data_IF_431173580661
#
_entry.id   IF_431173580661
#
_cell.length_a   1.000
_cell.length_b   1.000
_cell.length_c   1.000
_cell.angle_alpha   90.00
_cell.angle_beta   90.00
_cell.angle_gamma   90.00
#
_symmetry.space_group_name_H-M   'P 1'
#
loop_
_entity.id
_entity.type
_entity.pdbx_description
1 polymer ?
#
# COMPACT_ATOMS: atom_id res chain seq x y z
N UNK A 1 19.73 -50.58 -18.85
CA UNK A 1 19.56 -52.06 -18.74
C UNK A 1 19.91 -52.74 -17.53
N UNK A 2 19.28 -52.37 -16.16
CA UNK A 2 19.02 -52.63 -14.46
C UNK A 2 19.81 -53.55 -14.45
N UNK A 3 21.17 -53.49 -13.62
CA UNK A 3 22.10 -54.02 -13.34
C UNK A 3 21.54 -55.19 -12.14
N UNK A 4 20.38 -55.49 -11.94
CA UNK A 4 19.65 -56.64 -11.22
C UNK A 4 19.09 -57.48 -12.45
N UNK A 5 19.04 -56.97 -13.89
CA UNK A 5 18.35 -57.87 -14.53
C UNK A 5 19.03 -59.11 -15.24
N UNK A 6 20.46 -58.19 -15.36
CA UNK A 6 21.77 -58.89 -15.53
C UNK A 6 22.03 -60.14 -14.41
N UNK A 7 21.66 -59.88 -13.54
CA UNK A 7 22.23 -60.67 -12.12
C UNK A 7 21.03 -61.76 -12.64
N UNK A 8 19.91 -61.74 -12.64
CA UNK A 8 18.50 -62.45 -12.80
C UNK A 8 19.22 -63.70 -13.88
N UNK A 9 19.44 -63.26 -14.74
CA UNK A 9 19.51 -64.14 -16.38
C UNK A 9 20.68 -64.51 -15.73
N UNK A 10 21.95 -63.88 -15.68
CA UNK A 10 23.11 -64.87 -14.78
C UNK A 10 22.79 -66.33 -14.21
N UNK A 11 21.88 -65.82 -12.54
CA UNK A 11 21.55 -67.15 -11.98
C UNK A 11 20.23 -68.14 -13.18
N UNK A 12 19.35 -67.70 -13.76
CA UNK A 12 18.79 -68.33 -14.50
C UNK A 12 19.64 -69.46 -14.83
N UNK A 13 20.76 -69.02 -16.26
CA UNK A 13 21.62 -69.73 -16.62
C UNK A 13 22.21 -70.52 -15.92
N UNK A 14 22.58 -70.18 -14.91
CA UNK A 14 23.50 -71.39 -13.70
C UNK A 14 22.39 -72.40 -13.35
N UNK A 15 21.04 -72.51 -13.30
CA UNK A 15 20.19 -73.14 -12.94
C UNK A 15 19.76 -74.14 -13.81
N UNK A 16 19.89 -73.12 -15.13
CA UNK A 16 19.55 -74.31 -16.34
C UNK A 16 20.70 -75.29 -16.55
N UNK A 17 22.15 -74.92 -16.47
CA UNK A 17 23.62 -75.27 -16.33
C UNK A 17 23.19 -76.54 -15.23
N UNK A 18 22.82 -76.50 -13.98
CA UNK A 18 22.58 -77.34 -13.09
C UNK A 18 21.73 -78.82 -13.02
N UNK A 19 20.18 -77.94 -13.77
CA UNK A 19 19.55 -78.86 -14.34
C UNK A 19 19.64 -80.19 -15.58
N UNK A 20 20.30 -79.38 -16.57
CA UNK A 20 21.32 -80.34 -17.60
C UNK A 20 22.52 -81.37 -16.98
N UNK A 21 23.50 -80.54 -16.37
CA UNK A 21 24.60 -81.47 -15.31
C UNK A 21 23.82 -82.66 -14.91
N UNK A 22 22.24 -82.83 -14.51
CA UNK A 22 22.09 -83.97 -13.50
C UNK A 22 21.98 -84.86 -14.45
N UNK A 23 21.40 -84.44 -15.21
CA UNK A 23 21.27 -85.70 -16.97
C UNK A 23 22.35 -86.86 -17.64
N UNK A 24 23.37 -86.29 -17.02
CA UNK A 24 24.91 -86.30 -17.50
C UNK A 24 25.75 -87.52 -16.17
N UNK A 25 25.20 -88.11 -15.44
CA UNK A 25 26.33 -88.16 -14.04
C UNK A 25 25.36 -89.41 -13.82
N UNK A 26 25.71 -90.77 -14.20
CA UNK A 26 24.86 -92.14 -14.13
C UNK A 26 24.87 -92.49 -11.99
N UNK A 27 25.09 -91.43 -11.18
CA UNK A 27 24.77 -91.68 -9.52
C UNK A 27 23.59 -90.68 -9.26
N UNK A 28 22.45 -90.95 -9.53
CA UNK A 28 21.31 -89.99 -8.66
C UNK A 28 21.17 -90.73 -7.38
N UNK A 29 21.42 -89.55 -6.60
CA UNK A 29 20.88 -89.43 -5.40
C UNK A 29 19.60 -89.58 -5.56
N UNK A 30 18.10 -90.07 -5.04
CA UNK A 30 16.91 -90.47 -4.91
C UNK A 30 16.24 -89.86 -3.83
N UNK A 31 15.05 -89.10 -4.36
CA UNK A 31 14.23 -88.44 -3.18
C UNK A 31 12.92 -88.57 -3.80
N UNK A 32 12.30 -89.42 -2.46
CA UNK A 32 10.85 -89.61 -2.90
C UNK A 32 10.19 -89.03 -1.57
N UNK A 33 9.45 -87.93 -2.20
CA UNK A 33 8.43 -87.39 -1.27
C UNK A 33 7.43 -87.77 -1.33
N UNK A 34 6.69 -88.89 -0.26
CA UNK A 34 4.85 -89.10 -0.17
C UNK A 34 4.27 -87.84 0.53
N UNK A 35 3.28 -87.58 -0.26
CA UNK A 35 2.30 -86.57 0.71
C UNK A 35 0.72 -87.49 0.72
N UNK A 36 -0.13 -87.79 1.65
CA UNK A 36 -0.99 -88.55 1.48
C UNK A 36 -0.87 -89.96 0.12
N UNK A 37 -1.44 -89.33 -0.81
CA UNK A 37 -1.57 -90.22 -1.87
C UNK A 37 -0.91 -89.25 -2.99
N UNK A 38 0.07 -88.72 -2.80
CA UNK A 38 0.75 -88.40 -3.81
C UNK A 38 2.33 -88.42 -4.05
N UNK A 39 2.97 -89.25 -4.53
CA UNK A 39 4.63 -89.43 -4.74
C UNK A 39 5.14 -89.26 -5.43
N UNK A 40 5.58 -87.92 -5.11
CA UNK A 40 7.08 -87.30 -6.20
C UNK A 40 8.11 -88.08 -6.53
N UNK A 41 8.51 -88.95 -7.30
CA UNK A 41 9.75 -89.24 -7.83
C UNK A 41 10.54 -88.59 -8.27
N UNK A 42 11.62 -88.34 -8.08
CA UNK A 42 12.68 -87.20 -8.27
C UNK A 42 14.13 -87.42 -7.76
N UNK A 43 14.98 -86.83 -8.87
CA UNK A 43 16.41 -86.44 -8.43
C UNK A 43 16.67 -85.75 -7.32
N UNK A 44 17.65 -85.82 -6.40
CA UNK A 44 17.84 -85.08 -5.50
C UNK A 44 18.40 -83.21 -5.91
N UNK A 45 18.93 -83.66 -7.05
CA UNK A 45 19.30 -82.38 -7.93
C UNK A 45 18.41 -81.39 -8.72
N UNK A 46 17.28 -82.29 -9.02
CA UNK A 46 16.03 -81.42 -9.51
C UNK A 46 14.65 -80.98 -8.33
N UNK A 47 14.90 -81.97 -6.94
CA UNK A 47 14.86 -81.31 -5.56
C UNK A 47 15.23 -80.01 -5.08
N UNK A 48 16.78 -79.81 -5.01
CA UNK A 48 17.74 -78.41 -4.66
C UNK A 48 17.16 -77.58 -6.04
N UNK A 49 17.33 -77.79 -7.03
CA UNK A 49 16.92 -77.01 -8.28
C UNK A 49 15.44 -76.30 -7.95
N UNK A 50 14.71 -77.10 -8.34
CA UNK A 50 13.34 -76.68 -7.70
C UNK A 50 13.12 -75.10 -6.75
N UNK A 51 13.80 -76.10 -5.38
CA UNK A 51 14.02 -75.15 -4.26
C UNK A 51 14.68 -73.27 -4.39
N UNK A 52 15.42 -73.75 -5.27
CA UNK A 52 16.20 -72.58 -6.03
C UNK A 52 15.32 -71.61 -6.42
N UNK A 53 14.52 -72.62 -7.66
CA UNK A 53 13.39 -71.30 -8.38
C UNK A 53 12.73 -70.68 -7.18
N UNK A 54 11.97 -71.25 -6.51
CA UNK A 54 10.73 -71.51 -5.19
C UNK A 54 11.62 -70.12 -5.10
N UNK A 55 12.43 -70.07 -4.32
CA UNK A 55 13.39 -69.08 -3.21
C UNK A 55 13.52 -68.08 -4.23
N UNK A 56 13.87 -67.73 -5.47
CA UNK A 56 13.85 -66.60 -6.40
C UNK A 56 12.53 -66.20 -6.71
N UNK A 57 11.28 -67.07 -7.06
CA UNK A 57 10.11 -66.94 -7.45
C UNK A 57 9.84 -65.63 -5.72
N UNK A 58 9.70 -66.10 -4.89
CA UNK A 58 9.69 -65.43 -3.42
C UNK A 58 9.97 -64.18 -3.37
N UNK A 59 11.62 -63.94 -3.43
CA UNK A 59 12.64 -62.79 -3.01
C UNK A 59 11.99 -62.14 -4.61
N UNK A 60 11.60 -62.16 -5.60
CA UNK A 60 11.36 -61.42 -6.71
C UNK A 60 9.13 -61.17 -6.07
N UNK A 61 8.68 -61.47 -5.56
CA UNK A 61 7.78 -61.36 -5.12
C UNK A 61 7.36 -60.00 -3.90
N UNK A 62 8.20 -60.53 -2.86
CA UNK A 62 8.87 -59.94 -1.87
C UNK A 62 9.47 -58.69 -2.38
N UNK A 63 10.37 -58.24 -3.26
CA UNK A 63 10.75 -57.31 -3.87
C UNK A 63 9.31 -56.30 -4.63
N UNK A 64 8.70 -57.01 -5.52
CA UNK A 64 7.51 -56.41 -5.92
C UNK A 64 6.33 -55.90 -5.20
N UNK A 65 6.15 -56.43 -3.86
CA UNK A 65 5.70 -55.88 -2.84
C UNK A 65 6.33 -54.91 -2.17
N UNK A 66 7.65 -54.94 -2.34
CA UNK A 66 8.17 -53.65 -1.71
C UNK A 66 7.75 -52.38 -2.25
N UNK A 67 8.49 -52.98 -3.82
CA UNK A 67 8.04 -51.58 -5.03
C UNK A 67 6.94 -51.04 -5.05
N UNK A 68 5.68 -52.31 -4.42
CA UNK A 68 4.38 -51.37 -4.75
C UNK A 68 4.14 -50.23 -3.36
N UNK A 69 4.61 -51.09 -2.06
CA UNK A 69 4.54 -50.49 -1.10
C UNK A 69 5.09 -49.15 -1.26
N UNK A 70 6.59 -48.97 -1.48
CA UNK A 70 6.94 -47.70 -1.59
C UNK A 70 6.98 -46.69 -2.68
N UNK A 71 5.84 -47.14 -3.84
CA UNK A 71 4.63 -46.94 -4.63
C UNK A 71 3.65 -45.77 -3.68
N UNK A 72 2.67 -46.73 -2.99
CA UNK A 72 1.63 -46.58 -2.44
C UNK A 72 2.42 -45.36 -1.50
N UNK A 73 3.64 -45.59 -0.37
CA UNK A 73 3.36 -45.29 0.50
C UNK A 73 4.82 -43.79 0.68
N UNK A 74 5.74 -43.72 -0.73
CA UNK A 74 6.60 -42.68 -0.56
C UNK A 74 5.76 -41.74 -0.65
N UNK A 75 6.00 -40.76 0.25
CA UNK A 75 4.82 -39.15 0.37
C UNK A 75 6.08 -38.13 -0.18
N UNK A 76 6.51 -38.51 -1.45
CA UNK A 76 7.83 -37.49 -1.39
C UNK A 76 7.68 -36.61 -2.49
N UNK A 77 7.91 -35.38 -1.80
CA UNK A 77 8.25 -34.18 -3.08
C UNK A 77 7.51 -34.18 -4.40
N UNK A 78 6.63 -35.02 -4.67
CA UNK A 78 5.75 -33.87 -6.07
C UNK A 78 4.15 -34.12 -5.44
N UNK A 79 4.13 -34.03 -4.24
CA UNK A 79 2.69 -33.72 -3.59
C UNK A 79 2.58 -32.84 -2.95
N UNK A 80 3.80 -32.62 -1.88
CA UNK A 80 4.33 -31.67 -1.29
C UNK A 80 4.68 -30.13 -2.48
N UNK A 81 5.08 -30.11 -3.60
CA UNK A 81 5.13 -29.22 -5.01
C UNK A 81 3.92 -28.99 -4.92
N UNK A 82 3.26 -29.87 -5.04
CA UNK A 82 1.23 -29.54 -6.43
C UNK A 82 0.71 -29.05 -5.01
N UNK A 83 0.73 -29.06 -3.34
CA UNK A 83 0.30 -28.32 -2.41
C UNK A 83 1.40 -27.37 -2.10
N UNK A 84 2.12 -27.15 -2.17
CA UNK A 84 3.14 -25.92 -2.18
C UNK A 84 3.07 -24.80 -3.25
N UNK A 85 2.41 -25.35 -4.58
CA UNK A 85 2.08 -24.68 -5.39
C UNK A 85 0.67 -24.43 -5.27
N UNK A 86 0.03 -25.11 -5.00
CA UNK A 86 -1.39 -23.99 -4.53
C UNK A 86 -1.98 -23.10 -3.17
N UNK A 87 -0.63 -23.26 -2.36
CA UNK A 87 -0.60 -22.52 -1.35
C UNK A 87 0.20 -21.25 -0.87
N UNK A 88 1.34 -21.38 -1.78
CA UNK A 88 2.46 -20.39 -2.29
C UNK A 88 1.75 -19.35 -3.60
N UNK A 89 0.74 -20.13 -4.11
CA UNK A 89 0.02 -19.46 -5.71
C UNK A 89 -0.32 -18.64 -5.36
N UNK A 90 -1.40 -18.32 -3.85
CA UNK A 90 -2.20 -17.77 -3.07
C UNK A 90 -1.40 -16.04 -2.50
N UNK A 91 -0.34 -16.12 -2.01
CA UNK A 91 0.57 -15.64 -1.92
C UNK A 91 1.24 -14.76 -3.06
N UNK A 92 1.65 -15.47 -3.82
CA UNK A 92 2.48 -14.77 -5.01
C UNK A 92 1.54 -14.34 -5.97
N UNK A 93 0.13 -14.42 -6.18
CA UNK A 93 -1.22 -13.69 -6.98
C UNK A 93 -1.30 -12.64 -5.88
N UNK A 94 -1.79 -13.03 -4.58
CA UNK A 94 -1.92 -11.66 -4.74
C UNK A 94 -0.61 -10.51 -4.59
N UNK A 95 0.63 -11.04 -4.60
CA UNK A 95 1.63 -9.69 -4.99
C UNK A 95 1.50 -9.85 -5.84
N UNK A 96 1.18 -10.44 -7.43
CA UNK A 96 1.31 -10.11 -8.71
C UNK A 96 -0.19 -8.89 -8.79
N UNK A 97 -1.53 -9.57 -8.40
CA UNK A 97 -2.24 -8.74 -8.46
C UNK A 97 -2.15 -7.05 -7.49
N UNK A 98 -1.35 -7.25 -6.65
CA UNK A 98 -0.56 -6.29 -5.97
C UNK A 98 -0.32 -4.92 -6.90
N UNK A 99 0.67 -5.68 -7.69
CA UNK A 99 1.71 -5.10 -8.59
C UNK A 99 0.93 -4.60 -9.95
N UNK A 100 -0.28 -5.31 -10.36
CA UNK A 100 -1.49 -4.82 -11.21
C UNK A 100 -2.30 -3.33 -10.49
N UNK A 101 -2.21 -3.29 -9.62
CA UNK A 101 -3.23 -2.45 -8.83
C UNK A 101 -4.54 -2.70 -8.71
N UNK A 102 -4.93 -3.98 -8.79
CA UNK A 102 -5.76 -4.94 -8.47
C UNK A 102 -5.90 -5.48 -6.84
N UNK A 103 -6.37 -4.34 -6.08
CA UNK A 103 -5.93 -4.40 -4.45
C UNK A 103 -7.27 -4.87 -3.91
N UNK A 104 -8.68 -5.05 -4.60
CA UNK A 104 -9.32 -5.80 -3.88
C UNK A 104 -8.88 -7.35 -3.99
N UNK A 105 -8.74 -7.74 -5.19
CA UNK A 105 -8.46 -9.29 -5.51
C UNK A 105 -7.55 -9.50 -4.82
N UNK A 106 -6.26 -8.89 -4.51
CA UNK A 106 -4.96 -8.99 -3.96
C UNK A 106 -5.39 -9.37 -2.28
N UNK A 107 -6.50 -8.66 -1.82
CA UNK A 107 -6.86 -8.48 -0.60
C UNK A 107 -7.46 -9.83 -0.37
N UNK A 108 -8.20 -10.30 -1.05
CA UNK A 108 -9.01 -11.74 -0.89
C UNK A 108 -7.97 -12.91 -1.58
N UNK A 109 -7.01 -12.79 -1.81
CA UNK A 109 -6.17 -13.46 -2.22
C UNK A 109 -5.11 -13.72 -0.94
N UNK A 110 -4.11 -12.92 -0.07
CA UNK A 110 -4.04 -12.83 0.84
C UNK A 110 -4.60 -13.44 2.14
N UNK A 111 -6.42 -13.12 2.09
CA UNK A 111 -6.70 -14.02 2.74
C UNK A 111 -6.93 -15.67 2.80
N UNK A 112 -6.80 -16.26 1.92
CA UNK A 112 -6.63 -17.54 1.11
C UNK A 112 -5.43 -18.17 1.91
N UNK A 113 -4.42 -17.41 2.00
CA UNK A 113 -2.92 -18.16 2.97
C UNK A 113 -3.43 -18.88 4.16
N UNK A 114 -3.00 -19.75 4.58
CA UNK A 114 -2.85 -20.58 5.28
C UNK A 114 -1.15 -20.96 6.12
N UNK A 115 -0.58 -20.60 5.28
CA UNK A 115 1.15 -21.38 5.71
C UNK A 115 1.70 -20.21 6.60
N UNK A 116 1.81 -21.25 7.85
CA UNK A 116 1.90 -20.37 9.10
C UNK A 116 3.12 -19.44 9.35
N UNK A 117 4.29 -19.87 8.31
CA UNK A 117 5.25 -18.90 7.94
C UNK A 117 4.78 -17.69 7.24
N UNK A 118 4.37 -17.57 6.72
CA UNK A 118 3.35 -16.65 5.46
C UNK A 118 1.93 -15.57 6.23
N UNK A 119 1.43 -16.38 7.20
CA UNK A 119 -0.08 -15.81 7.35
C UNK A 119 -0.04 -14.63 8.21
N UNK A 120 0.93 -14.40 8.92
CA UNK A 120 0.66 -12.95 9.82
C UNK A 120 0.94 -11.88 8.41
N UNK A 121 2.40 -11.98 7.80
CA UNK A 121 2.83 -11.36 6.53
C UNK A 121 1.33 -10.72 5.46
N UNK A 122 0.35 -12.01 5.38
CA UNK A 122 -0.47 -12.41 4.13
C UNK A 122 -1.70 -11.26 5.33
N UNK A 123 -2.07 -11.36 6.49
CA UNK A 123 -3.25 -10.55 7.21
C UNK A 123 -2.66 -9.40 6.96
N UNK A 124 -1.35 -8.96 7.37
CA UNK A 124 -1.23 -7.57 7.13
C UNK A 124 -1.08 -7.00 5.79
N UNK A 125 -0.28 -7.62 4.40
CA UNK A 125 -1.21 -7.45 3.62
C UNK A 125 -2.33 -7.10 2.74
N UNK A 126 -3.06 -8.15 3.50
CA UNK A 126 -4.72 -8.17 3.27
C UNK A 126 -5.29 -6.62 3.69
N UNK A 127 -5.32 -6.13 4.93
CA UNK A 127 -5.50 -5.19 5.12
C UNK A 127 -4.62 -3.47 5.15
N UNK A 128 -3.53 -3.76 4.21
CA UNK A 128 -2.86 -2.56 3.41
C UNK A 128 -3.44 -2.82 1.83
N UNK A 129 -3.84 -3.54 1.24
CA UNK A 129 -4.87 -4.35 -0.25
C UNK A 129 -6.31 -3.55 -0.35
N UNK A 130 -6.98 -4.06 1.21
CA UNK A 130 -8.23 -3.46 1.23
C UNK A 130 -8.53 -2.00 1.65
N UNK A 131 -7.36 -1.19 2.40
CA UNK A 131 -7.25 -0.27 2.76
C UNK A 131 -7.23 0.40 0.92
N UNK A 132 -6.50 -0.06 0.20
CA UNK A 132 -5.74 0.95 -1.16
C UNK A 132 -7.06 0.46 -2.41
N UNK A 133 -7.59 -0.63 -1.48
CA UNK A 133 -8.85 -0.89 -2.55
C UNK A 133 -9.85 0.74 -2.48
N UNK A 134 -10.08 1.36 -1.65
CA UNK A 134 -11.39 1.82 -1.01
C UNK A 134 -12.62 1.57 -1.30
N UNK A 135 -12.66 0.40 -0.98
CA UNK A 135 -14.31 -0.41 -0.81
C UNK A 135 -14.50 -1.20 0.23
N UNK A 136 -15.80 -0.60 0.88
CA UNK A 136 -16.44 -0.59 2.03
C UNK A 136 -16.52 -2.06 1.98
N UNK A 137 -17.12 -2.91 1.23
CA UNK A 137 -17.48 -4.41 1.33
C UNK A 137 -16.38 -5.10 1.25
N UNK A 138 -14.86 -4.79 0.57
CA UNK A 138 -14.40 -5.83 0.50
C UNK A 138 -13.17 -5.42 2.42
N UNK A 139 -13.11 -3.99 2.80
CA UNK A 139 -12.13 -3.54 4.22
C UNK A 139 -13.02 -4.44 5.34
N UNK A 140 -14.55 -4.49 5.21
CA UNK A 140 -16.11 -4.94 5.94
C UNK A 140 -15.14 -6.61 6.15
N UNK A 141 -15.23 -6.97 5.08
CA UNK A 141 -15.02 -8.14 4.89
C UNK A 141 -13.62 -9.30 5.71
N UNK A 142 -12.52 -7.97 5.16
CA UNK A 142 -11.25 -8.09 5.77
C UNK A 142 -10.88 -7.82 7.34
N UNK A 143 -11.85 -7.64 7.55
CA UNK A 143 -12.04 -7.19 9.17
C UNK A 143 -12.37 -8.09 9.79
N UNK A 144 -13.84 -8.57 8.95
CA UNK A 144 -14.71 -9.28 9.71
C UNK A 144 -13.86 -10.79 9.79
N UNK A 145 -13.04 -11.18 8.79
CA UNK A 145 -12.37 -12.68 8.95
C UNK A 145 -11.14 -12.34 9.47
N UNK A 146 -10.31 -11.17 9.35
CA UNK A 146 -9.77 -11.14 10.35
C UNK A 146 -9.95 -11.27 11.96
N UNK A 147 -10.80 -10.19 12.43
CA UNK A 147 -11.32 -10.57 13.88
C UNK A 147 -11.73 -11.99 14.31
N UNK A 148 -12.00 -12.55 13.40
CA UNK A 148 -12.65 -14.09 13.46
C UNK A 148 -11.34 -14.63 14.11
N UNK A 149 -10.55 -14.55 13.25
CA UNK A 149 -8.74 -15.18 13.07
C UNK A 149 -8.61 -14.73 14.20
N UNK A 150 -8.53 -13.75 14.65
CA UNK A 150 -7.69 -13.28 15.82
C UNK A 150 -8.39 -13.86 17.33
N UNK A 151 -9.21 -14.53 17.73
CA UNK A 151 -9.67 -14.50 18.69
C UNK A 151 -8.71 -15.59 19.41
N UNK A 152 -7.63 -16.08 18.59
CA UNK A 152 -6.84 -16.79 19.31
C UNK A 152 -4.95 -16.46 20.27
N UNK A 153 -5.04 -15.24 19.84
CA UNK A 153 -3.53 -14.42 19.74
C UNK A 153 -3.69 -13.25 20.08
N UNK A 154 -4.45 -12.81 21.34
CA UNK A 154 -4.83 -11.23 21.71
C UNK A 154 -3.56 -10.92 22.36
N UNK A 155 -2.35 -11.74 22.70
CA UNK A 155 -1.80 -11.49 23.88
C UNK A 155 0.04 -10.89 23.77
N UNK A 156 0.50 -11.02 22.25
CA UNK A 156 2.09 -10.75 21.63
C UNK A 156 2.47 -9.79 20.66
N UNK A 157 1.44 -8.84 20.38
CA UNK A 157 1.26 -8.19 19.46
C UNK A 157 2.85 -6.73 19.92
N UNK A 158 3.72 -7.01 19.70
CA UNK A 158 5.00 -6.16 19.36
C UNK A 158 5.38 -5.86 18.04
N UNK A 159 5.37 -4.70 17.76
CA UNK A 159 5.76 -4.25 16.37
C UNK A 159 6.95 -5.03 15.59
N UNK A 160 7.51 -6.03 16.61
CA UNK A 160 9.09 -6.34 15.91
C UNK A 160 8.61 -7.74 15.55
N UNK A 161 6.95 -8.35 15.60
CA UNK A 161 6.94 -10.01 15.03
C UNK A 161 6.04 -9.69 14.25
N UNK A 162 4.60 -8.78 14.07
CA UNK A 162 3.69 -8.94 13.39
C UNK A 162 3.07 -7.15 12.39
N UNK A 163 3.59 -7.04 11.59
CA UNK A 163 2.88 -5.96 10.80
C UNK A 163 1.70 -5.58 11.11
N UNK A 164 1.10 -6.73 11.16
CA UNK A 164 -0.73 -6.47 11.32
C UNK A 164 -1.33 -5.04 12.01
N UNK A 165 -0.55 -4.77 13.09
CA UNK A 165 -1.13 -3.63 14.45
C UNK A 165 -1.28 -2.50 13.11
N UNK A 166 -0.01 -2.41 12.39
CA UNK A 166 0.47 -1.04 11.41
C UNK A 166 -0.26 -0.70 10.39
N UNK A 167 -0.70 -1.98 9.79
CA UNK A 167 -1.74 -2.14 8.51
C UNK A 167 -3.24 -2.02 9.22
N UNK A 168 -3.48 -1.84 10.62
CA UNK A 168 -4.34 -2.02 11.21
C UNK A 168 -4.55 -0.18 11.30
N UNK A 169 -3.74 0.59 11.69
CA UNK A 169 -3.49 2.03 11.61
C UNK A 169 -3.70 2.69 10.30
N UNK A 170 -2.75 2.08 9.32
CA UNK A 170 -3.16 2.09 7.68
C UNK A 170 -4.77 2.67 7.20
N UNK A 171 -5.35 1.34 7.64
CA UNK A 171 -6.64 0.84 7.30
C UNK A 171 -7.38 2.49 8.13
N UNK A 172 -7.33 2.59 9.33
CA UNK A 172 -8.38 3.12 10.39
C UNK A 172 -7.88 4.96 9.94
N UNK A 173 -6.76 5.40 9.25
CA UNK A 173 -6.23 6.67 8.73
C UNK A 173 -7.22 6.81 7.21
N UNK A 174 -7.33 5.24 6.64
CA UNK A 174 -7.58 5.59 4.88
C UNK A 174 -9.01 5.69 5.10
N UNK A 175 -9.78 4.91 6.10
CA UNK A 175 -11.01 5.08 6.58
C UNK A 175 -12.08 6.08 7.06
N UNK A 176 -10.81 7.03 7.61
CA UNK A 176 -10.96 8.17 8.47
C UNK A 176 -11.20 8.39 10.20
N UNK A 177 -11.61 6.84 10.24
CA UNK A 177 -11.41 6.56 11.32
C UNK A 177 -10.19 6.87 12.91
N UNK A 178 -10.36 7.84 12.31
CA UNK A 178 -9.46 8.93 13.38
C UNK A 178 -9.37 8.50 15.00
N UNK A 179 -10.26 7.80 15.72
CA UNK A 179 -10.75 6.93 17.04
C UNK A 179 -10.21 5.98 17.09
N UNK A 180 -10.31 5.01 15.93
CA UNK A 180 -9.75 3.92 15.92
C UNK A 180 -7.98 3.83 16.24
N UNK A 181 -7.69 4.79 15.13
CA UNK A 181 -6.66 5.16 15.12
C UNK A 181 -5.20 5.44 15.97
N UNK A 182 -5.92 6.48 16.80
CA UNK A 182 -6.07 6.71 18.58
C UNK A 182 -5.56 6.02 19.16
N UNK A 183 -6.67 4.64 19.64
CA UNK A 183 -6.02 3.50 20.06
C UNK A 183 -5.19 2.39 19.81
N UNK A 184 -5.07 2.22 18.39
CA UNK A 184 -3.98 1.47 17.60
C UNK A 184 -2.58 2.29 18.23
N UNK A 185 -2.30 3.75 18.09
CA UNK A 185 -1.26 4.26 18.57
C UNK A 185 -1.07 3.92 19.78
N UNK A 186 -1.74 4.02 20.66
CA UNK A 186 -1.63 4.28 22.00
C UNK A 186 -1.29 2.83 22.56
N UNK A 187 -1.65 1.77 21.77
CA UNK A 187 -0.97 0.25 22.27
C UNK A 187 -0.11 -0.29 21.40
N UNK A 188 0.65 0.74 20.59
CA UNK A 188 1.73 0.43 19.94
C UNK A 188 3.40 0.78 20.77
N UNK A 189 2.89 2.20 21.49
CA UNK A 189 3.66 2.45 22.39
C UNK A 189 4.91 2.20 22.12
N UNK A 190 5.45 2.81 21.21
CA UNK A 190 6.75 2.69 20.41
C UNK A 190 7.80 4.42 20.36
N UNK A 191 8.71 4.69 20.46
CA UNK A 191 9.51 5.78 20.37
C UNK A 191 9.34 6.10 18.50
N UNK A 192 8.40 6.98 18.24
CA UNK A 192 7.62 7.80 16.84
C UNK A 192 9.19 7.81 15.89
N UNK A 193 10.32 8.45 16.51
CA UNK A 193 11.09 8.56 15.93
C UNK A 193 12.39 7.84 15.45
N UNK A 194 11.92 5.93 15.94
CA UNK A 194 13.11 5.10 15.69
C UNK A 194 11.79 4.20 14.64
N UNK A 195 10.97 4.84 14.11
CA UNK A 195 10.02 4.11 13.22
C UNK A 195 10.09 4.58 12.25
N UNK A 196 9.59 4.06 11.09
CA UNK A 196 9.34 3.80 9.64
C UNK A 196 8.94 4.91 9.20
N UNK A 197 9.00 6.00 8.32
CA UNK A 197 8.82 7.45 7.76
C UNK A 197 7.34 7.07 7.67
N UNK A 198 6.74 6.21 6.90
CA UNK A 198 5.04 5.67 7.16
C UNK A 198 4.30 5.81 8.31
N UNK A 199 4.91 5.03 9.50
CA UNK A 199 4.59 5.47 10.51
C UNK A 199 4.36 6.46 11.76
N UNK A 200 5.84 7.52 11.45
CA UNK A 200 5.99 8.35 11.33
C UNK A 200 4.62 9.95 10.95
N UNK A 201 4.47 9.71 9.72
CA UNK A 201 2.91 10.12 8.76
C UNK A 201 2.14 9.93 9.09
N UNK A 202 1.61 8.80 9.25
CA UNK A 202 0.20 8.40 9.90
C UNK A 202 0.15 8.77 11.46
N UNK A 203 1.16 8.78 12.22
CA UNK A 203 1.06 9.27 13.61
C UNK A 203 0.91 10.68 13.82
N UNK A 204 1.40 11.76 12.27
CA UNK A 204 1.67 12.91 12.46
C UNK A 204 -0.14 13.25 11.81
N UNK A 205 -0.38 12.81 10.87
CA UNK A 205 -2.39 12.78 10.79
C UNK A 205 -2.90 12.20 11.63
N UNK A 206 -2.67 11.44 12.32
CA UNK A 206 -3.60 11.06 13.57
C UNK A 206 -3.70 12.58 14.91
N UNK A 207 -2.54 12.79 15.35
CA UNK A 207 -2.31 14.08 16.28
C UNK A 207 -2.94 15.03 15.71
N UNK A 208 -2.38 15.70 13.99
CA UNK A 208 -3.20 16.60 13.60
C UNK A 208 -5.00 16.92 14.10
N UNK A 209 -5.11 15.27 13.45
CA UNK A 209 -7.37 15.77 13.67
C UNK A 209 -7.44 15.63 15.34
N UNK A 210 -6.64 14.83 16.38
CA UNK A 210 -6.63 14.84 17.64
C UNK A 210 -6.25 16.64 17.96
N UNK A 211 -5.97 17.23 16.99
CA UNK A 211 -5.74 18.59 17.87
C UNK A 211 -4.62 18.87 19.10
N UNK A 212 -3.75 17.56 19.09
CA UNK A 212 -2.47 17.35 19.87
C UNK A 212 -1.08 18.40 19.12
N UNK A 213 -1.05 19.71 19.08
CA UNK A 213 -0.68 20.43 18.40
C UNK A 213 0.63 20.85 18.65
N UNK A 214 1.17 20.60 20.24
CA UNK A 214 2.38 20.44 20.80
C UNK A 214 3.28 18.95 19.99
N UNK A 215 2.96 18.14 20.33
CA UNK A 215 3.31 16.70 19.84
C UNK A 215 3.12 16.96 17.97
N UNK A 216 2.38 17.34 17.67
CA UNK A 216 2.44 17.77 16.07
C UNK A 216 3.98 18.61 15.96
N UNK A 217 4.54 20.05 16.64
CA UNK A 217 4.97 21.21 16.75
C UNK A 217 6.75 20.47 16.63
N UNK A 218 6.98 19.12 17.80
CA UNK A 218 8.10 18.45 17.84
C UNK A 218 8.33 17.82 16.45
N UNK A 219 8.13 16.41 16.42
CA UNK A 219 7.70 15.83 15.57
C UNK A 219 7.74 16.53 13.83
N UNK A 220 6.91 17.16 13.56
CA UNK A 220 6.70 18.20 12.12
C UNK A 220 8.45 18.47 11.74
N UNK A 221 9.13 19.63 11.91
CA UNK A 221 10.14 19.59 11.57
C UNK A 221 10.96 18.62 11.07
N UNK A 222 11.44 17.77 12.00
CA UNK A 222 12.41 16.25 11.62
C UNK A 222 11.90 15.87 10.88
N UNK A 223 10.01 15.43 10.65
CA UNK A 223 9.94 14.36 9.62
C UNK A 223 10.19 14.82 8.26
N UNK A 224 9.62 16.14 8.16
CA UNK A 224 9.51 16.86 6.96
C UNK A 224 11.38 17.25 6.23
N UNK A 225 11.81 17.29 7.26
CA UNK A 225 13.50 17.45 7.17
C UNK A 225 14.14 15.77 6.52
N UNK A 226 13.70 14.98 7.06
CA UNK A 226 13.84 13.87 6.29
C UNK A 226 13.55 12.93 5.48
N UNK A 227 12.26 13.53 5.08
CA UNK A 227 11.02 13.02 3.86
C UNK A 227 12.22 14.12 2.71
N UNK A 228 12.51 15.43 3.00
CA UNK A 228 13.07 16.32 1.72
C UNK A 228 14.62 15.53 1.14
N UNK A 229 15.17 15.28 2.62
CA UNK A 229 16.51 14.59 2.26
C UNK A 229 16.61 13.25 1.48
N UNK A 230 15.70 12.68 1.72
CA UNK A 230 15.40 11.14 0.81
C UNK A 230 14.58 10.57 -0.15
N UNK A 231 13.61 11.62 -0.84
CA UNK A 231 13.02 12.15 -1.36
C UNK A 231 13.34 12.63 -2.60
N UNK A 232 13.04 12.35 -4.08
CA UNK A 232 13.26 13.10 -5.14
C UNK A 232 12.11 14.28 -4.90
N UNK A 233 12.44 15.32 -5.55
CA UNK A 233 11.44 16.80 -5.64
C UNK A 233 9.78 16.38 -5.79
N UNK A 234 9.94 15.57 -6.76
CA UNK A 234 7.76 15.26 -7.07
C UNK A 234 7.68 14.89 -6.02
N UNK A 235 8.22 13.64 -5.10
CA UNK A 235 8.13 12.71 -4.15
C UNK A 235 7.61 13.88 -2.56
N UNK A 236 9.00 14.62 -2.80
CA UNK A 236 8.72 16.01 -1.63
C UNK A 236 7.28 16.67 -1.48
N UNK A 237 6.97 17.06 -3.27
CA UNK A 237 5.73 17.90 -3.30
C UNK A 237 4.97 17.48 -3.23
N UNK A 238 4.77 16.22 -3.94
CA UNK A 238 3.01 15.28 -3.45
C UNK A 238 2.95 15.42 -1.57
N UNK A 239 4.43 14.98 -1.19
CA UNK A 239 3.99 15.05 0.60
C UNK A 239 3.90 16.45 1.11
N UNK A 240 4.31 18.06 0.50
CA UNK A 240 4.04 18.77 1.17
C UNK A 240 2.62 18.99 0.40
N UNK A 241 2.04 18.48 -0.29
CA UNK A 241 0.28 18.74 -0.73
C UNK A 241 -0.53 17.94 0.23
N UNK A 242 -0.08 16.83 0.75
CA UNK A 242 -0.88 15.76 1.84
C UNK A 242 -0.35 16.44 3.22
N UNK A 243 0.39 16.94 3.25
CA UNK A 243 0.32 17.42 4.71
C UNK A 243 -0.59 18.62 4.78
N UNK A 244 -0.52 19.31 3.36
CA UNK A 244 -1.46 20.79 3.42
C UNK A 244 -2.90 20.55 3.76
N UNK A 245 -3.42 18.89 3.05
CA UNK A 245 -4.71 18.48 3.14
C UNK A 245 -4.86 17.79 4.46
N UNK A 246 -3.96 17.75 4.90
CA UNK A 246 -4.05 17.26 6.56
C UNK A 246 -4.21 17.83 7.44
N UNK A 247 -3.72 18.93 7.70
CA UNK A 247 -3.63 20.51 8.66
C UNK A 247 -5.16 21.27 7.92
N UNK A 248 -5.29 21.33 6.55
CA UNK A 248 -6.80 21.96 6.40
C UNK A 248 -7.67 21.33 7.07
N UNK A 249 -7.91 19.61 6.70
CA UNK A 249 -8.87 18.91 7.62
C UNK A 249 -8.35 19.57 9.09
N UNK A 250 -7.87 19.09 9.16
CA UNK A 250 -7.37 19.22 11.22
C UNK A 250 -7.73 20.60 11.73
N UNK A 251 -7.29 21.38 11.14
CA UNK A 251 -7.88 22.85 11.15
C UNK A 251 -9.15 23.38 11.60
N UNK A 252 -10.18 22.73 10.28
CA UNK A 252 -11.50 22.66 9.37
C UNK A 252 -12.38 22.32 10.63
N UNK A 253 -11.74 20.88 11.28
CA UNK A 253 -11.95 20.05 12.65
C UNK A 253 -12.03 20.60 14.06
N UNK A 254 -10.74 21.51 14.32
CA UNK A 254 -10.87 22.06 15.53
C UNK A 254 -11.97 23.53 15.48
N UNK A 255 -11.83 24.01 14.34
CA UNK A 255 -12.89 25.21 14.35
C UNK A 255 -14.02 24.72 14.64
N UNK A 256 -14.41 23.86 13.88
CA UNK A 256 -15.99 23.19 14.12
C UNK A 256 -16.42 22.37 15.47
N UNK A 257 -15.04 21.91 15.87
CA UNK A 257 -15.42 21.54 17.68
C UNK A 257 -15.29 22.35 19.06
N UNK A 258 -14.63 23.49 18.03
CA UNK A 258 -13.78 24.54 18.98
C UNK A 258 -14.40 26.07 18.57
N UNK A 259 -13.80 26.55 18.03
CA UNK A 259 -13.40 28.13 17.58
C UNK A 259 -12.30 28.27 16.86
N UNK A 260 -12.96 29.82 16.10
CA UNK A 260 -11.42 30.37 15.39
C UNK A 260 -10.40 30.73 16.27
N UNK A 261 -10.97 31.45 17.27
CA UNK A 261 -10.17 32.16 18.10
C UNK A 261 -9.45 31.25 19.31
N UNK A 262 -9.56 29.96 19.37
CA UNK A 262 -8.68 28.62 20.04
C UNK A 262 -7.81 28.52 19.43
N UNK A 263 -8.05 28.99 17.72
CA UNK A 263 -6.83 27.89 16.20
C UNK A 263 -6.15 29.26 16.61
N UNK A 264 -6.44 29.94 16.24
CA UNK A 264 -5.24 31.56 16.67
C UNK A 264 -4.66 31.24 17.48
N UNK A 265 -5.31 31.19 19.27
CA UNK A 265 -4.47 30.95 19.96
C UNK A 265 -2.85 29.53 19.61
N UNK A 266 -4.16 28.07 19.62
CA UNK A 266 -2.77 27.25 19.13
C UNK A 266 -1.93 27.81 18.32
N UNK A 267 -2.27 28.33 16.70
CA UNK A 267 -1.37 28.58 16.31
C UNK A 267 -0.17 29.54 16.56
N UNK A 268 -0.74 30.56 17.45
CA UNK A 268 0.69 31.22 17.89
C UNK A 268 1.55 30.55 19.22
N UNK A 269 1.08 28.86 20.04
CA UNK A 269 1.72 28.09 20.71
C UNK A 269 2.92 27.33 19.69
N UNK A 270 2.67 27.40 18.55
CA UNK A 270 3.77 26.68 17.17
C UNK A 270 4.86 27.44 17.23
N UNK A 271 5.86 26.41 17.39
CA UNK A 271 7.25 27.13 16.87
C UNK A 271 7.26 27.84 15.57
N UNK A 272 8.07 29.13 15.65
CA UNK A 272 8.17 30.02 14.55
C UNK A 272 8.59 29.38 13.45
N UNK A 273 9.48 28.00 13.22
CA UNK A 273 10.05 27.52 12.47
C UNK A 273 8.48 26.74 11.21
N UNK A 274 7.94 26.15 12.21
CA UNK A 274 7.07 25.65 11.71
C UNK A 274 6.19 26.44 10.87
N UNK A 275 5.80 27.83 12.08
CA UNK A 275 4.69 28.42 11.10
C UNK A 275 5.17 28.74 9.72
N UNK A 276 6.14 28.75 9.46
CA UNK A 276 6.57 29.47 8.28
C UNK A 276 7.08 28.04 7.29
N UNK A 277 6.35 26.95 7.33
CA UNK A 277 6.47 25.73 6.65
C UNK A 277 5.49 26.31 5.59
N UNK A 278 5.60 25.85 4.25
CA UNK A 278 4.12 26.66 3.22
C UNK A 278 3.16 25.45 3.54
N UNK A 279 3.31 24.29 3.38
CA UNK A 279 1.57 23.62 4.02
C UNK A 279 0.69 24.00 5.01
N UNK A 280 1.39 24.15 6.22
CA UNK A 280 1.07 24.22 7.48
C UNK A 280 0.36 26.13 7.46
N UNK A 281 1.00 27.03 6.45
CA UNK A 281 0.72 27.87 6.63
C UNK A 281 -0.60 28.19 5.45
N UNK A 282 -0.27 28.00 4.36
CA UNK A 282 -1.16 27.85 3.07
C UNK A 282 -2.76 27.23 4.28
N UNK A 283 -2.70 26.18 4.78
CA UNK A 283 -3.70 25.35 5.46
C UNK A 283 -4.37 26.56 6.41
N UNK A 284 -3.72 27.29 7.30
CA UNK A 284 -3.82 28.22 8.54
C UNK A 284 -4.74 29.52 7.27
N UNK A 285 -4.20 30.08 6.07
CA UNK A 285 -4.22 30.72 5.50
C UNK A 285 -5.95 30.28 5.19
N UNK A 286 -5.61 29.37 4.48
CA UNK A 286 -7.13 28.81 4.12
C UNK A 286 -8.33 28.55 5.19
N UNK A 287 -8.14 28.41 6.69
CA UNK A 287 -8.94 28.41 7.60
C UNK A 287 -9.36 29.62 8.14
N UNK A 288 -8.46 31.08 7.90
CA UNK A 288 -8.89 32.03 8.16
C UNK A 288 -9.99 32.73 7.03
N UNK A 289 -9.75 32.22 5.45
CA UNK A 289 -10.30 32.28 4.61
C UNK A 289 -11.63 32.14 4.55
N UNK A 290 -12.01 30.61 5.27
CA UNK A 290 -13.19 30.07 5.12
C UNK A 290 -14.28 31.13 6.21
N UNK A 291 -13.23 31.57 7.59
CA UNK A 291 -14.03 32.50 8.41
C UNK A 291 -13.79 33.72 7.97
N UNK A 292 -14.29 34.27 6.46
CA UNK A 292 -14.13 35.56 6.24
C UNK A 292 -12.92 36.59 6.74
N UNK A 293 -11.59 36.02 7.23
CA UNK A 293 -10.62 37.17 8.36
C UNK A 293 -10.44 37.72 7.44
N UNK A 294 -10.55 38.78 6.43
CA UNK A 294 -9.97 38.97 5.22
C UNK A 294 -8.37 39.95 6.11
N UNK A 295 -8.55 40.45 6.65
CA UNK A 295 -7.51 41.47 7.54
C UNK A 295 -6.45 40.79 8.25
N UNK A 296 -7.27 39.39 8.61
CA UNK A 296 -5.64 38.44 9.36
C UNK A 296 -5.34 37.82 8.12
N UNK A 297 -5.69 37.80 7.42
CA UNK A 297 -4.93 37.40 5.81
C UNK A 297 -3.84 37.65 5.42
N UNK A 298 -4.59 38.77 5.19
CA UNK A 298 -3.48 40.23 4.49
C UNK A 298 -2.30 40.77 5.37
N UNK A 299 -2.52 40.61 6.51
CA UNK A 299 -1.55 40.73 7.67
C UNK A 299 -0.65 39.72 8.35
N UNK A 300 -0.88 38.40 7.95
CA UNK A 300 -0.13 37.41 7.63
C UNK A 300 1.09 37.36 6.66
N UNK A 301 0.59 37.48 5.79
CA UNK A 301 0.81 37.47 3.93
C UNK A 301 1.99 38.36 4.15
N UNK A 302 1.65 39.79 4.67
CA UNK A 302 2.42 40.84 4.79
C UNK A 302 3.74 40.51 5.63
N UNK A 303 3.37 40.00 6.96
CA UNK A 303 4.05 39.66 7.74
C UNK A 303 5.41 38.29 7.40
N UNK A 304 5.22 37.82 6.86
CA UNK A 304 5.81 36.56 6.28
C UNK A 304 6.33 36.55 4.78
N UNK A 305 6.31 38.14 4.26
CA UNK A 305 6.95 38.40 2.45
C UNK A 305 7.84 37.50 2.40
N UNK A 306 9.03 37.78 2.92
CA UNK A 306 10.36 37.37 3.25
C UNK A 306 10.67 35.77 2.48
N UNK A 307 9.45 34.89 2.95
CA UNK A 307 9.41 33.84 2.98
C UNK A 307 8.92 33.12 1.78
N UNK A 308 7.62 33.87 1.42
CA UNK A 308 6.32 33.64 0.53
C UNK A 308 7.08 34.47 -0.93
N UNK A 309 6.57 33.81 -2.08
CA UNK A 309 6.83 34.03 -3.19
C UNK A 309 5.44 34.36 -4.08
N UNK A 310 5.43 35.03 -4.86
CA UNK A 310 4.31 35.64 -5.70
C UNK A 310 3.28 34.45 -6.00
N UNK A 311 3.72 33.34 -6.60
CA UNK A 311 3.14 31.53 -6.98
C UNK A 311 2.10 31.25 -5.36
N UNK A 312 2.81 31.44 -4.31
CA UNK A 312 2.12 31.00 -2.96
C UNK A 312 0.99 32.10 -2.59
N UNK A 313 1.30 33.71 -2.70
CA UNK A 313 0.40 34.32 -2.80
C UNK A 313 -0.78 34.36 -2.93
N UNK A 314 -0.84 34.49 -5.09
CA UNK A 314 -1.40 33.79 -6.04
C UNK A 314 -2.82 32.90 -5.73
N UNK A 315 -1.90 31.98 -5.00
CA UNK A 315 -2.83 30.55 -4.22
C UNK A 315 -3.67 30.52 -3.37
N UNK A 316 -3.43 31.60 -2.58
CA UNK A 316 -4.15 31.76 -1.17
C UNK A 316 -5.26 32.58 -1.28
N UNK A 317 -4.74 33.93 -2.56
CA UNK A 317 -6.07 34.72 -2.86
C UNK A 317 -6.66 34.11 -3.78
N UNK A 318 -6.38 32.95 -4.55
CA UNK A 318 -7.42 32.17 -5.89
C UNK A 318 -8.22 31.65 -4.45
N UNK A 319 -7.60 30.84 -3.20
CA UNK A 319 -8.44 29.99 -2.64
C UNK A 319 -9.58 31.04 -1.80
N UNK A 320 -9.29 32.12 -1.01
CA UNK A 320 -9.80 32.98 -0.25
C UNK A 320 -11.77 33.47 -1.22
N UNK A 321 -10.95 33.58 -2.60
CA UNK A 321 -11.94 34.42 -3.77
C UNK A 321 -12.63 33.02 -4.09
N UNK A 322 -12.23 31.86 -3.69
CA UNK A 322 -13.43 30.83 -4.60
C UNK A 322 -14.11 30.84 -3.32
N UNK A 323 -13.84 30.97 -2.00
CA UNK A 323 -14.41 30.98 -0.89
C UNK A 323 -15.13 31.89 -0.56
N UNK A 324 -15.21 33.11 -1.39
CA UNK A 324 -16.19 34.28 -0.37
C UNK A 324 -16.43 35.32 -1.37
N UNK A 325 -16.24 34.84 -3.03
CA UNK A 325 -16.39 35.46 -4.02
C UNK A 325 -16.38 37.19 -4.01
N UNK A 326 -15.48 37.72 -2.97
CA UNK A 326 -14.97 38.93 -2.41
C UNK A 326 -13.23 38.73 -2.04
N UNK A 327 -12.61 39.96 -1.98
CA UNK A 327 -11.65 39.79 -1.60
C UNK A 327 -11.02 41.58 -1.10
N UNK A 328 -11.05 41.79 0.22
CA UNK A 328 -11.05 43.41 0.76
C UNK A 328 -9.52 43.49 1.43
N UNK A 329 -8.46 43.13 0.39
CA UNK A 329 -6.79 43.71 0.82
C UNK A 329 -6.48 44.73 0.12
N UNK A 330 -6.39 45.76 0.88
CA UNK A 330 -6.68 47.13 0.07
C UNK A 330 -4.89 47.33 0.54
N UNK A 331 -4.55 46.80 1.55
CA UNK A 331 -2.84 47.35 1.38
C UNK A 331 -2.18 46.58 0.20
N UNK A 332 -2.58 44.99 0.22
CA UNK A 332 -1.66 44.34 -0.40
C UNK A 332 -2.18 44.62 -2.00
N UNK A 333 -3.56 45.04 -1.95
CA UNK A 333 -3.79 45.59 -3.41
C UNK A 333 -2.85 46.89 -3.51
N UNK A 334 -2.29 47.82 -3.29
CA UNK A 334 -1.39 49.02 -3.36
C UNK A 334 -0.17 48.59 -3.42
N UNK A 335 0.22 47.59 -2.81
CA UNK A 335 1.47 47.05 -2.73
C UNK A 335 1.73 46.23 -4.44
N UNK A 336 0.65 45.49 -4.87
CA UNK A 336 0.74 44.96 -5.69
C UNK A 336 0.96 45.87 -7.18
N UNK A 337 0.01 46.66 -6.91
CA UNK A 337 0.02 47.42 -7.91
C UNK A 337 1.11 48.47 -8.22
N UNK A 338 1.42 48.83 -7.14
CA UNK A 338 3.50 49.43 -6.86
C UNK A 338 4.44 48.58 -7.36
N UNK A 339 4.25 47.61 -7.09
CA UNK A 339 5.27 45.79 -7.84
C UNK A 339 5.43 46.05 -9.10
N UNK A 340 4.32 45.99 -9.92
CA UNK A 340 3.67 46.22 -11.47
C UNK A 340 4.08 47.27 -12.17
N UNK A 341 4.20 48.71 -11.42
CA UNK A 341 4.58 49.63 -12.50
C UNK A 341 6.57 49.17 -12.61
N UNK A 342 7.40 48.73 -11.70
CA UNK A 342 8.50 48.11 -12.09
C UNK A 342 8.65 46.71 -12.62
N UNK A 343 7.65 46.04 -13.00
CA UNK A 343 7.41 44.96 -13.13
C UNK A 343 6.62 44.67 -13.97
N UNK A 344 5.89 44.94 -15.42
CA UNK A 344 4.78 45.30 -16.14
C UNK A 344 3.80 43.91 -16.60
N UNK A 345 4.95 42.96 -16.95
CA UNK A 345 4.84 41.63 -17.58
C UNK A 345 5.29 40.27 -16.58
N UNK A 346 5.28 40.82 -15.37
CA UNK A 346 5.00 39.88 -14.35
C UNK A 346 3.69 39.18 -14.11
N UNK A 347 3.41 38.16 -14.72
CA UNK A 347 2.30 37.27 -15.25
C UNK A 347 1.50 36.92 -13.38
N UNK A 348 2.65 36.56 -12.76
CA UNK A 348 1.64 36.23 -11.45
C UNK A 348 1.64 37.33 -10.43
N UNK A 349 2.22 38.19 -10.50
CA UNK A 349 1.50 39.93 -9.86
C UNK A 349 0.40 40.64 -10.62
N UNK A 350 0.33 40.21 -12.19
CA UNK A 350 -1.04 40.34 -12.64
C UNK A 350 -2.51 39.65 -12.52
N UNK A 351 -1.75 38.81 -12.41
CA UNK A 351 -2.91 37.25 -12.02
C UNK A 351 -3.44 37.91 -10.66
N UNK A 352 -2.61 38.08 -10.05
CA UNK A 352 -2.82 38.61 -8.38
C UNK A 352 -3.47 39.87 -8.63
N UNK A 353 -3.33 40.60 -8.98
CA UNK A 353 -4.33 41.93 -9.31
C UNK A 353 -5.73 41.82 -9.64
N UNK A 354 -5.35 40.88 -10.45
CA UNK A 354 -7.04 40.52 -11.38
C UNK A 354 -7.79 39.76 -10.36
N UNK A 355 -7.47 38.93 -9.40
CA UNK A 355 -8.18 38.70 -8.46
C UNK A 355 -8.49 39.64 -7.13
N UNK A 356 -7.50 40.62 -7.04
CA UNK A 356 -7.84 41.17 -5.67
C UNK A 356 -8.82 42.82 -6.33
N UNK A 357 -8.88 42.85 -7.44
CA UNK A 357 -9.64 43.69 -8.09
C UNK A 357 -10.99 43.25 -8.68
N UNK A 358 -11.42 42.06 -8.77
CA UNK A 358 -12.28 41.42 -8.75
C UNK A 358 -13.01 41.29 -7.57
N UNK A 359 -11.98 40.91 -6.46
CA UNK A 359 -12.89 40.88 -5.04
C UNK A 359 -13.41 42.51 -4.58
N UNK A 360 -12.97 43.19 -4.99
CA UNK A 360 -13.34 45.11 -5.15
C UNK A 360 -14.52 45.55 -5.94
N UNK A 361 -15.11 44.48 -6.82
CA UNK A 361 -15.65 44.70 -7.79
C UNK A 361 -15.19 45.81 -8.89
N UNK A 362 -13.86 46.01 -9.10
CA UNK A 362 -13.60 46.47 -10.24
C UNK A 362 -13.08 45.59 -11.29
N UNK A 363 -14.42 45.48 -12.12
CA UNK A 363 -14.38 44.79 -13.21
C UNK A 363 -13.67 45.03 -14.61
N UNK A 364 -13.76 45.80 -14.30
CA UNK A 364 -12.72 46.67 -15.72
C UNK A 364 -11.21 46.22 -15.52
N UNK A 365 -10.87 46.54 -14.14
CA UNK A 365 -9.25 46.92 -13.57
C UNK A 365 -8.65 45.21 -13.74
N UNK A 366 -10.10 43.98 -13.31
CA UNK A 366 -9.79 42.88 -13.18
C UNK A 366 -9.45 42.21 -14.51
N UNK A 367 -10.45 42.72 -15.62
CA UNK A 367 -10.25 42.04 -17.08
C UNK A 367 -9.07 42.41 -17.29
N UNK A 368 -8.94 43.94 -17.39
CA UNK A 368 -7.58 44.20 -17.79
C UNK A 368 -6.45 43.56 -17.79
N UNK A 369 -6.22 43.35 -15.95
CA UNK A 369 -5.12 42.51 -15.81
C UNK A 369 -4.96 41.00 -16.14
N UNK A 370 -6.43 40.46 -15.76
CA UNK A 370 -6.57 38.86 -16.46
C UNK A 370 -6.21 38.84 -17.79
N UNK A 371 -6.96 39.50 -18.79
CA UNK A 371 -7.15 39.37 -20.16
C UNK A 371 -5.12 39.30 -21.08
N UNK A 372 -4.12 40.29 -19.65
CA UNK A 372 -2.84 39.92 -20.36
C UNK A 372 -1.97 38.28 -19.90
N UNK A 373 -3.02 37.61 -18.93
CA UNK A 373 -1.88 36.22 -18.42
C UNK A 373 -2.54 35.07 -19.28
N UNK A 374 -4.37 35.16 -19.29
CA UNK A 374 -4.97 33.73 -19.65
C UNK A 374 -4.52 33.61 -20.96
N UNK A 375 -4.58 34.40 -22.09
CA UNK A 375 -3.99 33.84 -23.25
C UNK A 375 -2.67 33.13 -23.20
N UNK A 376 -1.23 33.29 -22.17
CA UNK A 376 -0.03 32.74 -22.05
C UNK A 376 0.09 31.70 -20.98
N UNK A 377 -0.78 31.80 -19.94
CA UNK A 377 -0.60 30.41 -18.87
C UNK A 377 -2.13 30.16 -18.98
N UNK A 378 -2.24 28.52 -19.37
CA UNK A 378 -3.15 28.22 -19.21
C UNK A 378 -3.32 27.51 -17.91
N UNK A 379 -4.30 28.28 -17.42
CA UNK A 379 -5.13 27.78 -16.22
C UNK A 379 -6.46 28.13 -16.11
N UNK A 380 -7.26 27.14 -15.55
CA UNK A 380 -8.88 26.76 -15.97
C UNK A 380 -9.15 27.91 -15.05
N UNK A 381 -8.31 28.50 -13.87
CA UNK A 381 -8.93 28.83 -12.84
C UNK A 381 -9.41 30.29 -13.15
N UNK A 382 -8.08 30.72 -13.35
CA UNK A 382 -7.73 32.42 -14.30
C UNK A 382 -8.64 32.45 -15.49
N UNK A 383 -8.49 31.25 -16.14
CA UNK A 383 -9.33 31.73 -17.38
C UNK A 383 -11.23 31.70 -16.91
N UNK A 384 -11.64 31.03 -15.69
CA UNK A 384 -12.98 30.68 -15.46
C UNK A 384 -13.38 32.59 -14.78
N UNK A 385 -12.30 33.03 -14.47
CA UNK A 385 -12.40 34.24 -13.70
C UNK A 385 -12.24 34.67 -14.85
N UNK A 386 -11.48 35.60 -15.68
CA UNK A 386 -11.58 35.96 -16.99
C UNK A 386 -13.20 36.32 -17.41
N UNK A 387 -13.83 34.92 -17.91
CA UNK A 387 -14.89 35.10 -18.13
C UNK A 387 -15.89 35.68 -17.63
N UNK A 388 -16.15 35.16 -15.98
CA UNK A 388 -17.07 35.62 -14.84
C UNK A 388 -16.84 37.17 -15.07
N UNK A 389 -15.60 37.99 -15.28
CA UNK A 389 -15.36 39.08 -15.50
C UNK A 389 -15.90 40.01 -16.98
N UNK A 390 -16.02 39.20 -18.21
CA UNK A 390 -16.25 39.92 -18.89
C UNK A 390 -17.91 39.48 -19.36
N UNK A 391 -18.41 38.88 -18.15
CA UNK A 391 -19.81 38.84 -18.32
C UNK A 391 -20.93 39.78 -17.99
N UNK A 392 -20.32 39.99 -16.40
CA UNK A 392 -20.38 40.94 -15.27
C UNK A 392 -20.35 42.85 -16.24
N UNK A 393 -19.58 42.86 -17.20
CA UNK A 393 -19.16 44.02 -18.09
C UNK A 393 -20.22 43.76 -19.34
N UNK A 394 -20.81 42.45 -19.34
CA UNK A 394 -21.67 42.76 -20.37
C UNK A 394 -20.74 42.05 -21.91
N UNK A 395 -20.02 41.62 -21.58
CA UNK A 395 -19.22 40.80 -22.87
C UNK A 395 -19.69 39.40 -22.96
N UNK A 396 -20.96 38.94 -23.21
CA UNK A 396 -21.19 37.91 -22.93
C UNK A 396 -20.96 36.77 -23.87
N UNK A 397 -21.10 37.21 -25.25
CA UNK A 397 -20.30 36.73 -26.34
C UNK A 397 -18.87 36.04 -25.92
N UNK A 398 -17.82 37.30 -26.36
CA UNK A 398 -16.47 37.23 -25.45
C UNK A 398 -16.38 36.00 -24.51
N UNK A 399 -17.50 35.86 -22.94
CA UNK A 399 -17.23 35.32 -22.66
C UNK A 399 -17.59 33.88 -22.21
N UNK A 400 -18.72 33.47 -23.20
CA UNK A 400 -18.81 32.06 -23.52
C UNK A 400 -17.59 31.47 -24.81
N UNK A 401 -17.07 32.33 -25.46
CA UNK A 401 -15.90 32.08 -26.53
C UNK A 401 -14.81 31.35 -25.29
N UNK A 402 -14.37 32.14 -24.34
CA UNK A 402 -13.84 31.80 -23.25
C UNK A 402 -14.44 30.90 -22.50
N UNK A 403 -15.12 30.74 -22.37
CA UNK A 403 -16.07 29.32 -21.46
C UNK A 403 -15.92 28.16 -22.41
N UNK A 404 -15.88 28.48 -23.91
CA UNK A 404 -15.73 27.10 -24.55
C UNK A 404 -14.04 26.71 -25.31
N UNK A 405 -13.31 27.58 -24.48
CA UNK A 405 -11.58 27.02 -24.56
C UNK A 405 -10.82 26.44 -23.21
N UNK A 406 -12.46 26.46 -22.26
CA UNK A 406 -11.75 25.46 -20.96
C UNK A 406 -11.93 24.22 -21.51
#
# INVERSE_FOLDING_TARGET
MNSWLKKLLALALIVCAFLFASSLTGEQGYVLISFANWTLEGSVFQVIAALIIIAVAIYVVVKLIQYLFLMLIWPSKWWQKFHAKKSTSFYQNGLNLMSLGQWDLAAEEFLKVRRTDRIESAKALSLVCAAHANNETVTKNVQEKLKLSNLDDANNLTFDKSNVPFSQLVLACQSKDYQQAEQLLNTLSTPVLKQTIAFQQLWLEVNIYQHNWKEVDELLPKLNKQIKKQSSEPVFEAWQTQLTTWFERGFSSFVAQKSLNQLEQSWQGLHKSNRQLPALLFAYLSALSKAQQSDKVESLILEQKKVLNNKFILNIIRRYYQLNHSVQMDVLFGRVQKHLVNSPDDKELLTLLGYLAAGQRDHQLAKQALQKVVYSQNNATDTKLFAQELALLGETQKSLEVYHSL
#
